data_IF_474900471698
#
_entry.id   IF_474900471698
#
_cell.length_a   1.000
_cell.length_b   1.000
_cell.length_c   1.000
_cell.angle_alpha   90.00
_cell.angle_beta   90.00
_cell.angle_gamma   90.00
#
_symmetry.space_group_name_H-M   'P 1'
#
loop_
_entity.id
_entity.type
_entity.pdbx_description
1 polymer ?
#
# COMPACT_ATOMS: atom_id res chain seq x y z
N UNK A 1 14.88 -11.93 -14.36
CA UNK A 1 13.54 -11.47 -13.14
C UNK A 1 12.81 -12.79 -12.80
N UNK A 2 13.14 -13.27 -11.96
CA UNK A 2 12.43 -14.42 -11.57
C UNK A 2 10.76 -13.77 -10.64
N UNK A 3 9.58 -14.10 -11.18
CA UNK A 3 8.60 -13.97 -10.67
C UNK A 3 7.95 -15.32 -9.82
N UNK A 4 7.34 -15.18 -8.48
CA UNK A 4 6.89 -15.89 -7.87
C UNK A 4 5.41 -15.18 -7.32
N UNK A 5 4.24 -16.53 -7.60
CA UNK A 5 3.29 -16.22 -6.67
C UNK A 5 3.57 -17.22 -4.96
N UNK A 6 2.86 -16.55 -4.13
CA UNK A 6 2.57 -17.08 -2.83
C UNK A 6 0.71 -17.10 -2.52
N UNK A 7 0.16 -17.91 -2.27
CA UNK A 7 -0.72 -17.42 -1.92
C UNK A 7 -1.05 -17.11 0.00
N UNK A 8 -0.34 -17.88 0.66
CA UNK A 8 0.10 -17.64 1.81
C UNK A 8 0.55 -16.04 2.20
N UNK A 9 1.49 -15.95 1.40
CA UNK A 9 1.87 -14.13 1.35
C UNK A 9 0.99 -13.15 0.80
N UNK A 10 -0.28 -13.29 -0.37
CA UNK A 10 -1.22 -12.78 -0.93
C UNK A 10 -1.65 -12.34 0.69
N UNK A 11 -2.41 -13.49 1.42
CA UNK A 11 -3.55 -13.25 2.58
C UNK A 11 -2.36 -12.43 3.55
N UNK A 12 -1.25 -12.35 3.63
CA UNK A 12 -0.81 -11.80 5.07
C UNK A 12 -0.40 -10.22 4.63
N UNK A 13 -0.01 -10.11 2.83
CA UNK A 13 -0.19 -8.27 2.28
C UNK A 13 -1.11 -7.85 2.12
N UNK A 14 -2.70 -8.87 2.11
CA UNK A 14 -4.31 -8.17 2.05
C UNK A 14 -4.61 -7.57 3.57
N UNK A 15 -4.16 -8.66 4.57
CA UNK A 15 -4.24 -8.10 6.10
C UNK A 15 -3.49 -6.82 6.50
N UNK A 16 -2.26 -6.27 6.09
CA UNK A 16 -1.69 -5.84 6.85
C UNK A 16 -1.83 -4.78 5.69
N UNK A 17 -2.50 -4.48 4.65
CA UNK A 17 -2.91 -3.38 4.01
C UNK A 17 -4.40 -3.10 4.20
N UNK A 18 -5.48 -3.70 4.70
CA UNK A 18 -6.04 -3.79 5.38
C UNK A 18 -6.24 -2.77 7.02
N UNK A 19 -5.26 -3.65 7.68
CA UNK A 19 -4.71 -3.05 9.02
C UNK A 19 -4.57 -1.94 9.05
N UNK A 20 -3.33 -1.32 8.28
CA UNK A 20 -2.64 -0.47 7.45
C UNK A 20 -4.03 0.91 7.27
N UNK A 21 -4.93 0.60 6.53
CA UNK A 21 -6.17 1.06 5.69
C UNK A 21 -7.08 1.78 7.15
N UNK A 22 -7.34 1.01 7.75
CA UNK A 22 -8.22 1.08 8.82
C UNK A 22 -7.42 1.97 10.24
N UNK A 23 -6.15 1.82 10.52
CA UNK A 23 -5.41 2.76 11.41
C UNK A 23 -5.29 4.28 10.39
N UNK A 24 -5.13 4.78 9.45
CA UNK A 24 -5.16 5.70 8.24
C UNK A 24 -6.78 6.22 8.68
N UNK A 25 -7.91 5.12 8.70
CA UNK A 25 -9.20 6.09 8.64
C UNK A 25 -9.39 6.45 10.15
N UNK A 26 -9.48 5.64 10.53
CA UNK A 26 -9.01 6.24 12.18
C UNK A 26 -8.34 7.56 12.46
N UNK A 27 -7.17 7.79 12.24
CA UNK A 27 -6.22 9.02 12.07
C UNK A 27 -7.02 10.17 11.48
N UNK A 28 -7.62 9.91 10.52
CA UNK A 28 -8.19 11.37 9.59
C UNK A 28 -9.56 11.00 9.94
N UNK A 29 -10.42 10.83 10.44
CA UNK A 29 -11.58 10.49 11.04
C UNK A 29 -11.97 12.01 11.66
N UNK A 30 -11.10 12.97 12.38
CA UNK A 30 -11.60 14.56 12.90
C UNK A 30 -11.32 15.16 11.62
N UNK A 31 -10.66 14.58 10.31
CA UNK A 31 -10.84 15.72 8.76
C UNK A 31 -9.65 17.01 9.00
N UNK A 32 -8.47 17.11 10.36
CA UNK A 32 -7.39 17.42 10.03
C UNK A 32 -6.29 17.27 9.82
N UNK A 33 -5.58 17.84 9.17
CA UNK A 33 -4.38 16.68 9.00
C UNK A 33 -2.99 17.99 8.59
N UNK A 34 -2.23 17.39 9.89
CA UNK A 34 -1.03 18.48 9.95
C UNK A 34 0.12 17.54 9.37
N UNK A 35 1.00 18.28 8.41
CA UNK A 35 1.60 17.39 7.72
C UNK A 35 2.88 16.60 8.60
N UNK A 36 2.69 16.63 10.40
CA UNK A 36 3.68 15.69 10.85
C UNK A 36 2.96 14.28 10.65
N UNK A 37 1.78 14.34 10.60
CA UNK A 37 1.23 13.02 10.48
C UNK A 37 1.00 11.84 9.17
N UNK A 38 1.50 13.18 8.25
CA UNK A 38 1.28 12.59 6.66
C UNK A 38 2.75 11.78 6.63
N UNK A 39 3.62 11.77 7.59
CA UNK A 39 4.89 10.90 8.22
C UNK A 39 5.01 9.60 7.97
N UNK A 40 3.90 9.19 8.13
CA UNK A 40 3.78 7.45 8.19
C UNK A 40 4.18 6.59 7.04
N UNK A 41 5.90 6.12 6.93
CA UNK A 41 6.25 5.20 5.99
C UNK A 41 5.02 4.45 5.54
N UNK A 42 5.28 4.01 4.18
CA UNK A 42 4.56 2.97 3.53
C UNK A 42 2.35 3.36 2.92
N UNK A 43 1.91 4.08 3.83
CA UNK A 43 0.47 4.15 3.38
C UNK A 43 0.50 5.52 2.87
N UNK A 44 1.18 6.46 2.87
CA UNK A 44 0.86 7.85 2.09
C UNK A 44 0.81 7.10 0.89
N UNK A 45 1.05 6.48 0.07
CA UNK A 45 0.31 5.95 -1.16
C UNK A 45 -0.51 5.90 -1.83
N UNK A 46 -1.74 5.62 -0.48
CA UNK A 46 -2.99 6.07 -0.64
C UNK A 46 -3.72 7.49 -0.26
N UNK A 47 -2.90 8.61 -0.01
CA UNK A 47 -3.33 9.41 0.27
C UNK A 47 -3.79 10.55 -1.32
N UNK A 48 -4.34 11.72 -1.02
CA UNK A 48 -4.65 12.32 -2.35
C UNK A 48 -4.65 13.49 -1.85
N UNK A 49 -3.86 14.40 -1.74
CA UNK A 49 -3.40 16.11 -1.38
C UNK A 49 -4.58 16.85 -2.26
N UNK A 50 -5.31 17.52 -2.19
CA UNK A 50 -6.13 18.46 -2.99
C UNK A 50 -5.43 19.64 -2.88
N UNK A 51 -5.49 21.18 -3.51
CA UNK A 51 -5.00 22.11 -3.14
C UNK A 51 -5.43 22.65 -2.33
N UNK A 52 -6.81 22.74 -1.30
CA UNK A 52 -7.15 22.90 0.14
C UNK A 52 -7.57 22.18 0.96
N UNK A 53 -6.18 21.70 1.19
CA UNK A 53 -5.83 20.85 2.83
C UNK A 53 -6.79 19.57 2.93
N UNK A 54 -7.71 19.36 1.96
CA UNK A 54 -8.66 18.19 2.25
C UNK A 54 -7.87 16.71 1.39
N UNK A 55 -7.81 15.87 2.39
CA UNK A 55 -6.72 14.84 2.52
C UNK A 55 -7.77 13.63 2.91
N UNK A 56 -7.85 13.25 1.31
CA UNK A 56 -8.70 11.57 1.18
C UNK A 56 -8.13 10.74 0.86
N UNK A 57 -8.42 9.35 1.24
CA UNK A 57 -7.91 7.85 0.48
C UNK A 57 -8.32 7.33 -0.26
N UNK A 58 -7.95 7.45 -1.24
CA UNK A 58 -8.03 6.91 -2.38
C UNK A 58 -8.49 5.60 -2.85
N UNK A 59 -9.58 5.01 -2.77
CA UNK A 59 -9.56 3.55 -2.78
C UNK A 59 -9.46 2.96 -4.20
N UNK A 60 -8.96 3.50 -5.01
CA UNK A 60 -8.26 3.33 -6.63
C UNK A 60 -6.98 2.60 -5.82
N UNK A 61 -6.45 3.61 -5.44
CA UNK A 61 -4.98 3.75 -5.15
C UNK A 61 -4.64 1.89 -4.43
N UNK A 62 -5.71 1.53 -3.33
CA UNK A 62 -5.84 0.83 -2.80
C UNK A 62 -6.44 -0.87 -3.67
N UNK A 63 -7.27 -0.51 -4.63
CA UNK A 63 -7.83 -1.27 -5.45
C UNK A 63 -6.56 -2.03 -6.38
N UNK A 64 -5.48 -1.10 -6.98
CA UNK A 64 -4.53 -1.24 -7.51
C UNK A 64 -3.24 -1.88 -6.58
N UNK A 65 -3.02 -1.46 -5.19
CA UNK A 65 -1.87 -2.42 -4.41
C UNK A 65 -2.65 -3.66 -4.12
N UNK A 66 -3.99 -4.33 -4.47
CA UNK A 66 -3.98 -5.57 -4.14
C UNK A 66 -3.94 -6.37 -5.25
N UNK A 67 -3.33 -5.40 -6.38
CA UNK A 67 -3.27 -6.83 -7.81
C UNK A 67 -1.98 -7.61 -7.26
N UNK A 68 -1.09 -6.74 -6.76
CA UNK A 68 0.27 -7.09 -6.20
C UNK A 68 0.28 -7.91 -5.23
N UNK A 69 -0.60 -8.38 -4.37
CA UNK A 69 -0.54 -9.14 -2.94
C UNK A 69 0.26 -10.78 -3.65
N UNK A 70 0.73 -10.98 -2.73
CA UNK A 70 1.69 -12.46 -2.84
C UNK A 70 2.64 -12.53 -3.86
N UNK A 71 2.68 -11.38 -5.00
CA UNK A 71 4.01 -11.51 -6.00
C UNK A 71 5.04 -11.34 -5.19
N UNK A 72 6.04 -11.90 -5.44
CA UNK A 72 7.56 -12.14 -5.46
C UNK A 72 8.55 -11.49 -6.68
N UNK A 73 9.40 -11.06 -6.31
CA UNK A 73 10.77 -10.82 -7.42
C UNK A 73 11.79 -10.97 -7.14
N UNK A 74 12.58 -11.86 -7.98
CA UNK A 74 13.81 -12.18 -7.29
C UNK A 74 14.79 -11.79 -9.01
N UNK A 75 15.64 -10.34 -8.60
CA UNK A 75 16.66 -10.30 -9.47
C UNK A 75 18.08 -11.43 -9.37
N UNK A 76 18.79 -11.92 -10.06
CA UNK A 76 19.67 -12.60 -10.54
C UNK A 76 20.50 -12.04 -11.62
N UNK A 77 21.72 -11.74 -11.20
CA UNK A 77 22.49 -12.53 -12.32
C UNK A 77 23.24 -13.82 -13.21
N UNK A 78 22.53 -14.59 -12.40
CA UNK A 78 22.71 -16.29 -13.43
C UNK A 78 21.57 -16.56 -14.61
N UNK A 79 21.98 -16.69 -15.65
CA UNK A 79 20.98 -17.52 -16.51
C UNK A 79 20.37 -17.99 -16.19
N UNK A 80 19.13 -18.04 -16.51
CA UNK A 80 18.07 -19.18 -15.76
C UNK A 80 17.44 -19.77 -16.93
N UNK A 81 17.61 -20.85 -17.31
CA UNK A 81 16.93 -21.06 -18.56
C UNK A 81 15.00 -21.35 -18.41
N UNK A 82 14.55 -20.66 -18.61
CA UNK A 82 12.88 -20.28 -19.14
C UNK A 82 12.30 -21.20 -19.24
#
# INVERSE_FOLDING_TARGET
LIVSYSEKRAKKDAYNRARGIARLRKAYKSGHVTKQQVNRRGYNKFLEISKDIDVSISEEKIAEDCKWDGLKGYITNTDLDT
#
